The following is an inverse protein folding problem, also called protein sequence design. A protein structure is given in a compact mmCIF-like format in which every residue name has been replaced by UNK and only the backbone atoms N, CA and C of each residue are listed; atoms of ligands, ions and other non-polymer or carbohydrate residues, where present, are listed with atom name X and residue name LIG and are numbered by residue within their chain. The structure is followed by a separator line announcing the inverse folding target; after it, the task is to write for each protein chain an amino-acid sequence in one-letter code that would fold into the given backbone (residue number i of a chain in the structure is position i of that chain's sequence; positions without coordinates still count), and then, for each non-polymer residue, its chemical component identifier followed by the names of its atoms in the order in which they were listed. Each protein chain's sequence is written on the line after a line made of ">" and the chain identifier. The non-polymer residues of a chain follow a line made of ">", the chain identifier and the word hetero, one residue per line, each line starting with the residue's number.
data_IF_229037439154
#
_entry.id   IF_229037439154
#
_cell.length_a   1.000
_cell.length_b   1.000
_cell.length_c   1.000
_cell.angle_alpha   90.00
_cell.angle_beta   90.00
_cell.angle_gamma   90.00
#
_symmetry.space_group_name_H-M   'P 1'
#
loop_
_entity.id
_entity.type
_entity.pdbx_description
1 polymer ?
#
# COMPACT_ATOMS: atom_id res chain seq x y z
N UNK A 1 32.93 -1.79 14.58
CA UNK A 1 32.30 -2.18 14.13
C UNK A 1 31.82 -2.63 12.94
N UNK A 2 31.66 -3.75 12.71
CA UNK A 2 31.76 -4.66 11.37
C UNK A 2 30.42 -4.20 10.71
N UNK A 3 30.78 -3.23 9.80
CA UNK A 3 30.20 -3.35 8.30
C UNK A 3 29.30 -4.57 7.62
N UNK A 4 28.25 -5.27 8.04
CA UNK A 4 27.90 -6.48 7.29
C UNK A 4 27.71 -6.30 6.25
N UNK A 5 28.18 -6.36 4.81
CA UNK A 5 28.61 -6.39 3.91
C UNK A 5 27.28 -7.22 3.10
N UNK A 6 26.30 -7.35 3.80
CA UNK A 6 25.17 -8.24 2.86
C UNK A 6 24.66 -7.16 2.01
N UNK A 7 24.79 -8.71 0.43
CA UNK A 7 24.72 -8.16 -0.52
C UNK A 7 22.91 -7.68 -0.57
N UNK A 8 23.02 -6.09 -0.92
CA UNK A 8 21.83 -5.42 -1.70
C UNK A 8 20.85 -6.14 -1.97
N UNK A 9 20.01 -6.72 -1.49
CA UNK A 9 18.67 -7.83 -2.02
C UNK A 9 18.49 -7.36 -3.29
N UNK A 10 18.55 -8.56 -3.58
CA UNK A 10 18.50 -8.79 -5.95
C UNK A 10 16.83 -8.96 -5.85
N UNK A 11 16.19 -8.49 -4.60
CA UNK A 11 14.32 -8.50 -4.96
C UNK A 11 14.22 -6.92 -4.97
N UNK A 12 14.88 -5.94 -4.43
CA UNK A 12 14.93 -4.38 -5.06
C UNK A 12 15.06 -4.18 -6.01
N UNK A 13 14.23 -4.20 -7.46
CA UNK A 13 14.59 -3.22 -8.88
C UNK A 13 14.31 -2.17 -8.91
N UNK A 14 14.69 -1.44 -9.67
CA UNK A 14 14.15 -0.32 -10.40
C UNK A 14 12.84 0.04 -10.33
N UNK A 15 12.13 -1.41 -11.29
CA UNK A 15 10.91 -1.75 -11.67
C UNK A 15 10.01 -1.35 -10.51
N UNK A 16 10.57 -2.34 -9.23
CA UNK A 16 9.76 -2.37 -7.26
C UNK A 16 9.50 -1.00 -7.27
N UNK A 17 10.54 -0.11 -7.54
CA UNK A 17 11.13 1.32 -6.71
C UNK A 17 10.00 2.52 -7.83
N UNK A 18 9.92 1.96 -8.99
CA UNK A 18 9.05 2.51 -10.23
C UNK A 18 7.30 2.21 -10.04
N UNK A 19 7.08 1.19 -9.35
CA UNK A 19 5.79 0.46 -8.83
C UNK A 19 5.67 -0.02 -10.28
N UNK A 20 6.37 -0.88 -11.29
CA UNK A 20 6.18 -1.43 -12.48
C UNK A 20 6.08 -2.61 -11.99
N UNK A 21 5.11 -3.00 -11.00
CA UNK A 21 5.35 -4.63 -10.72
C UNK A 21 4.02 -4.81 -10.22
N UNK A 22 3.50 -6.97 -10.44
CA UNK A 22 2.82 -7.48 -9.85
C UNK A 22 2.83 -7.32 -8.79
N UNK A 23 1.82 -6.76 -7.52
CA UNK A 23 2.46 -7.46 -6.09
C UNK A 23 1.70 -8.83 -5.89
N UNK A 24 0.91 -9.17 -6.67
CA UNK A 24 0.05 -10.78 -6.34
C UNK A 24 1.03 -11.76 -6.62
N UNK A 25 2.32 -11.35 -7.65
CA UNK A 25 3.23 -12.25 -8.18
C UNK A 25 4.53 -12.19 -7.44
N UNK A 26 4.88 -11.21 -6.29
CA UNK A 26 6.22 -10.40 -6.25
C UNK A 26 6.54 -10.65 -4.51
N UNK A 27 7.66 -12.01 -4.51
CA UNK A 27 7.93 -12.04 -2.93
C UNK A 27 7.89 -11.12 -2.16
N UNK A 28 8.21 -9.95 -2.10
CA UNK A 28 7.87 -8.83 -1.19
C UNK A 28 6.37 -8.82 -0.25
N UNK A 29 5.87 -9.02 -1.68
CA UNK A 29 4.27 -8.54 -0.84
C UNK A 29 3.34 -9.99 -0.30
N UNK A 30 2.64 -9.56 0.73
CA UNK A 30 1.17 -10.48 0.67
C UNK A 30 -0.01 -9.82 0.56
N UNK A 31 -1.08 -10.82 0.87
CA UNK A 31 -2.07 -10.29 0.36
C UNK A 31 -2.34 -10.14 1.91
N UNK A 32 -3.81 -8.59 2.12
CA UNK A 32 -4.52 -8.20 3.29
C UNK A 32 -5.23 -9.25 3.42
N UNK A 33 -5.90 -9.53 4.97
CA UNK A 33 -7.15 -9.87 4.91
C UNK A 33 -8.18 -9.38 4.64
N UNK A 34 -9.01 -9.77 4.22
CA UNK A 34 -10.40 -8.72 4.59
C UNK A 34 -11.18 -8.90 6.02
N UNK A 35 -10.91 -9.22 6.66
CA UNK A 35 -11.19 -9.06 8.18
C UNK A 35 -10.39 -7.76 8.57
N UNK A 36 -9.38 -7.31 8.13
CA UNK A 36 -8.68 -5.82 8.48
C UNK A 36 -8.54 -5.32 7.27
N UNK A 37 -9.31 -5.11 6.23
CA UNK A 37 -9.29 -4.48 4.94
C UNK A 37 -10.81 -3.89 4.47
N UNK A 38 -11.17 -2.92 3.85
CA UNK A 38 -12.44 -2.40 3.44
C UNK A 38 -12.53 -3.10 2.29
N UNK A 39 -11.53 -4.19 1.55
CA UNK A 39 -12.36 -5.01 0.33
C UNK A 39 -10.82 -5.95 0.47
N UNK A 40 -11.04 -7.47 -0.64
CA UNK A 40 -9.76 -7.95 -0.91
C UNK A 40 -9.07 -7.50 -1.95
N UNK A 41 -7.68 -8.51 -2.12
CA UNK A 41 -7.28 -7.66 -3.56
C UNK A 41 -6.17 -6.67 -3.08
N UNK A 42 -5.86 -6.39 -1.73
CA UNK A 42 -4.63 -5.75 -1.20
C UNK A 42 -3.63 -6.14 -0.60
N UNK A 43 -2.79 -5.40 -1.12
CA UNK A 43 -1.13 -5.78 -1.08
C UNK A 43 -0.54 -5.21 -0.04
N UNK A 44 0.13 -5.89 0.98
CA UNK A 44 1.23 -4.92 1.85
C UNK A 44 2.88 -5.56 1.70
N UNK A 45 3.72 -4.43 1.87
CA UNK A 45 5.10 -5.47 2.43
C UNK A 45 5.28 -6.34 3.29
N UNK A 46 5.63 -7.47 2.90
CA UNK A 46 5.59 -9.27 3.89
C UNK A 46 6.18 -8.47 5.50
N UNK A 47 7.21 -7.87 5.49
CA UNK A 47 7.94 -7.51 6.81
C UNK A 47 6.91 -6.11 7.41
N UNK A 48 6.19 -5.32 6.79
CA UNK A 48 5.32 -3.93 7.11
C UNK A 48 3.94 -4.95 7.84
N UNK A 49 3.64 -6.22 7.04
CA UNK A 49 2.11 -6.27 7.56
C UNK A 49 2.11 -6.71 8.97
N UNK A 50 2.63 -7.69 9.57
CA UNK A 50 2.72 -8.36 10.94
C UNK A 50 2.56 -6.77 11.97
N UNK A 51 3.31 -6.18 11.74
CA UNK A 51 3.57 -4.53 12.57
C UNK A 51 2.18 -3.79 12.44
N UNK A 52 1.61 -3.84 11.01
CA UNK A 52 0.11 -3.70 10.94
C UNK A 52 -0.80 -3.98 11.78
N UNK A 53 -0.67 -5.87 11.99
CA UNK A 53 -1.41 -6.66 12.47
C UNK A 53 -1.58 -6.23 13.88
N UNK A 54 -0.26 -6.38 14.56
CA UNK A 54 0.04 -5.54 15.67
C UNK A 54 -0.71 -4.41 16.70
N UNK A 55 -0.63 -3.02 15.33
CA UNK A 55 -1.04 -2.04 16.12
C UNK A 55 -2.45 -2.30 15.19
N UNK A 56 -3.14 -3.12 14.42
CA UNK A 56 -4.74 -3.28 15.04
C UNK A 56 -5.17 -4.26 16.06
N UNK A 57 -4.51 -4.78 16.52
CA UNK A 57 -4.63 -5.69 18.00
C UNK A 57 -5.11 -4.52 19.41
N UNK A 58 -4.16 -3.96 19.36
CA UNK A 58 -3.39 -2.87 19.89
C UNK A 58 -4.97 -1.97 20.27
N UNK A 59 -5.00 -1.25 18.66
CA UNK A 59 -6.33 -0.34 18.99
C UNK A 59 -7.83 -1.43 18.85
N UNK A 60 -8.18 -2.30 18.83
CA UNK A 60 -9.09 -3.31 19.27
C UNK A 60 -9.28 -3.44 20.63
N UNK A 61 -8.27 -3.67 21.41
CA UNK A 61 -8.24 -3.20 22.70
C UNK A 61 -8.52 -1.96 23.36
N UNK A 62 -8.46 -0.97 22.62
CA UNK A 62 -8.35 0.21 22.93
C UNK A 62 -10.06 0.93 22.46
N UNK A 63 -10.69 0.17 21.60
CA UNK A 63 -11.99 0.14 21.15
C UNK A 63 -12.14 0.84 19.64
N UNK A 64 -11.10 1.25 19.01
CA UNK A 64 -10.83 1.63 18.07
C UNK A 64 -10.47 0.47 17.02
N UNK A 65 -11.73 1.04 16.00
CA UNK A 65 -11.70 -0.09 14.60
C UNK A 65 -10.93 0.43 13.70
N UNK A 66 -9.78 -0.08 13.24
CA UNK A 66 -8.69 0.08 12.03
C UNK A 66 -8.78 -0.39 11.38
N UNK A 67 -9.15 0.09 9.75
CA UNK A 67 -9.11 -0.51 8.67
C UNK A 67 -8.18 -0.45 7.88
N UNK A 68 -7.85 -0.92 6.72
CA UNK A 68 -6.93 -0.89 5.59
C UNK A 68 -8.48 -0.45 4.50
N UNK A 69 -7.93 0.48 4.35
CA UNK A 69 -8.76 1.23 3.23
C UNK A 69 -8.17 1.39 1.82
N UNK A 70 -6.58 1.40 1.86
CA UNK A 70 -5.31 1.91 0.98
C UNK A 70 -4.45 1.10 1.26
N UNK A 71 -3.11 0.64 0.66
CA UNK A 71 -2.01 -0.84 0.79
C UNK A 71 -1.08 -0.10 -0.40
N UNK A 72 -0.02 -1.04 -0.38
CA UNK A 72 0.56 -0.95 -2.15
C UNK A 72 -0.24 -0.16 -2.96
N UNK A 73 0.13 0.53 -4.05
CA UNK A 73 -0.14 0.94 -5.31
C UNK A 73 1.02 0.74 -6.44
N UNK A 74 0.61 0.08 -7.49
CA UNK A 74 0.98 0.10 -8.75
C UNK A 74 1.65 1.79 -9.33
N UNK A 75 2.40 1.96 -10.21
CA UNK A 75 2.51 3.04 -11.19
C UNK A 75 0.99 3.42 -11.83
N UNK A 76 0.73 2.43 -12.66
CA UNK A 76 -1.11 2.80 -12.86
C UNK A 76 -1.57 3.07 -12.25
N UNK A 77 -1.73 2.44 -10.91
CA UNK A 77 -2.71 2.82 -10.10
C UNK A 77 -2.62 4.12 -9.65
N UNK A 78 -1.55 4.64 -9.65
CA UNK A 78 -1.29 5.92 -8.70
C UNK A 78 -1.82 6.84 -9.71
N UNK A 79 -1.53 6.32 -11.40
CA UNK A 79 -1.46 7.43 -12.52
C UNK A 79 -2.34 7.84 -12.56
N UNK A 80 -3.75 6.81 -12.38
CA UNK A 80 -5.14 6.71 -12.82
C UNK A 80 -5.54 7.43 -11.48
N UNK A 81 -5.58 7.40 -10.46
CA UNK A 81 -6.26 8.08 -9.38
C UNK A 81 -5.50 9.42 -9.56
N UNK A 82 -4.15 9.33 -10.18
CA UNK A 82 -4.37 11.09 -10.02
C UNK A 82 -4.98 11.97 -11.40
N UNK A 83 -4.94 11.42 -12.69
CA UNK A 83 -5.77 11.84 -13.34
C UNK A 83 -6.88 11.69 -13.67
N UNK A 84 -7.38 11.04 -12.56
CA UNK A 84 -9.06 11.07 -12.45
C UNK A 84 -9.20 12.44 -11.23
N UNK A 85 -8.23 12.72 -10.46
CA UNK A 85 -8.51 14.00 -9.92
C UNK A 85 -8.24 14.89 -10.61
N UNK A 86 -7.34 15.01 -11.06
CA UNK A 86 -7.10 15.81 -11.95
C UNK A 86 -7.95 16.72 -12.80
N UNK A 87 -8.76 15.97 -13.66
CA UNK A 87 -9.83 15.88 -14.85
C UNK A 87 -11.14 16.03 -13.94
N UNK A 88 -11.56 15.88 -13.19
CA UNK A 88 -12.49 15.76 -12.11
C UNK A 88 -13.38 14.90 -12.19
N UNK A 89 -12.85 13.85 -12.83
CA UNK A 89 -13.90 12.39 -12.59
C UNK A 89 -13.86 11.94 -10.57
N UNK A 90 -13.08 12.39 -9.92
CA UNK A 90 -12.95 12.07 -8.63
C UNK A 90 -12.76 13.04 -7.64
N UNK A 91 -13.15 13.66 -6.98
CA UNK A 91 -12.97 15.00 -5.98
C UNK A 91 -11.72 14.96 -5.24
N UNK A 92 -10.95 15.87 -5.06
CA UNK A 92 -9.86 16.40 -4.31
C UNK A 92 -10.56 15.95 -2.96
N UNK A 93 -9.47 16.18 -1.49
CA UNK A 93 -9.70 15.56 0.04
C UNK A 93 -10.75 16.80 0.51
N UNK A 94 -10.75 18.46 -0.09
CA UNK A 94 -11.26 18.97 -0.15
C UNK A 94 -12.86 19.27 -0.40
N UNK A 95 -13.16 17.99 -1.66
CA UNK A 95 -14.24 18.26 -2.18
C UNK A 95 -14.22 19.21 -3.27
N UNK A 96 -13.18 19.47 -3.56
CA UNK A 96 -12.95 20.56 -5.01
C UNK A 96 -12.65 19.93 -6.07
N UNK A 97 -13.78 19.78 -7.18
CA UNK A 97 -13.76 19.35 -8.27
C UNK A 97 -12.04 20.17 -9.34
N UNK A 98 -11.25 19.48 -9.64
CA UNK A 98 -10.30 20.48 -10.16
C UNK A 98 -10.51 21.19 -12.07
N UNK A 99 -11.60 20.29 -12.31
CA UNK A 99 -12.15 20.71 -13.77
C UNK A 99 -12.81 21.42 -13.39
N UNK A 100 -13.48 22.50 -12.50
CA UNK A 100 -14.22 23.68 -12.45
C UNK A 100 -13.63 24.88 -11.99
#
# INVERSE_FOLDING_TARGET
>A
METSNEPISSEITLDLVLGNVEPAHHPLFVEISVDVSDRSERYMQKEAYPAFLKMHKAAATDGIPLVIVSAMRTFTEQKRIWNNKWTGKMELADKINAAN
#
